data_IF_548068599267
#
_entry.id   IF_548068599267
#
_cell.length_a   1.000
_cell.length_b   1.000
_cell.length_c   1.000
_cell.angle_alpha   90.00
_cell.angle_beta   90.00
_cell.angle_gamma   90.00
#
_symmetry.space_group_name_H-M   'P 1'
#
loop_
_entity.id
_entity.type
_entity.pdbx_description
1 polymer ?
#
# COMPACT_ATOMS: atom_id res chain seq x y z
N UNK A 1 -65.28 42.63 35.71
CA UNK A 1 -64.04 42.09 35.32
C UNK A 1 -63.29 40.97 36.12
N UNK A 2 -63.48 39.80 35.48
CA UNK A 2 -62.64 39.18 34.61
C UNK A 2 -61.42 38.77 35.18
N UNK A 3 -61.71 37.59 36.06
CA UNK A 3 -60.46 36.87 36.64
C UNK A 3 -60.50 35.33 36.65
N UNK A 4 -61.56 34.77 36.18
CA UNK A 4 -61.27 33.46 36.38
C UNK A 4 -60.92 32.34 35.08
N UNK A 5 -60.69 33.59 34.14
CA UNK A 5 -60.62 32.74 32.24
C UNK A 5 -59.07 32.75 32.47
N UNK A 6 -58.45 33.72 33.01
CA UNK A 6 -56.70 34.05 33.04
C UNK A 6 -55.95 32.75 33.71
N UNK A 7 -56.44 32.23 35.02
CA UNK A 7 -55.86 31.08 35.64
C UNK A 7 -56.31 29.66 34.94
N UNK A 8 -57.43 29.10 34.35
CA UNK A 8 -57.53 28.22 33.26
C UNK A 8 -56.57 28.18 32.86
N UNK A 9 -56.08 28.59 31.80
CA UNK A 9 -55.34 28.63 30.56
C UNK A 9 -53.64 28.86 30.77
N UNK A 10 -53.51 29.60 32.46
CA UNK A 10 -51.91 29.05 32.79
C UNK A 10 -51.76 27.77 33.09
N UNK A 11 -52.73 26.94 33.81
CA UNK A 11 -52.59 25.58 34.66
C UNK A 11 -52.72 24.95 33.15
N UNK A 12 -53.08 24.12 32.03
CA UNK A 12 -52.79 23.87 30.87
C UNK A 12 -51.78 24.40 30.12
N UNK A 13 -51.20 25.44 29.92
CA UNK A 13 -49.71 25.78 29.81
C UNK A 13 -48.47 25.57 30.40
N UNK A 14 -48.55 25.39 31.63
CA UNK A 14 -47.76 24.60 32.99
C UNK A 14 -47.97 23.00 32.52
N UNK A 15 -48.28 22.64 32.75
CA UNK A 15 -49.15 20.63 32.25
C UNK A 15 -48.30 20.44 30.62
N UNK A 16 -48.47 21.63 29.80
CA UNK A 16 -47.58 21.10 28.49
C UNK A 16 -46.35 21.25 28.46
N UNK A 17 -46.16 22.41 28.80
CA UNK A 17 -44.25 22.55 28.94
C UNK A 17 -43.89 21.51 30.41
N UNK A 18 -44.59 20.80 31.36
CA UNK A 18 -43.84 19.88 32.35
C UNK A 18 -43.81 18.59 31.46
N UNK A 19 -44.95 18.39 30.92
CA UNK A 19 -44.77 17.02 29.57
C UNK A 19 -43.85 17.06 28.63
N UNK A 20 -43.54 18.19 27.96
CA UNK A 20 -42.58 18.59 26.74
C UNK A 20 -41.65 18.33 27.88
N UNK A 21 -40.99 18.73 29.14
CA UNK A 21 -39.83 18.67 29.76
C UNK A 21 -39.32 17.14 29.84
N UNK A 22 -40.36 15.73 30.18
CA UNK A 22 -40.46 15.10 30.77
C UNK A 22 -40.15 14.15 29.65
N UNK A 23 -41.26 14.37 28.59
CA UNK A 23 -40.67 13.46 27.36
C UNK A 23 -39.17 13.90 26.49
N UNK A 24 -38.62 15.16 26.80
CA UNK A 24 -37.50 15.35 26.41
C UNK A 24 -36.23 14.76 27.26
N UNK A 25 -36.44 14.65 28.86
CA UNK A 25 -35.72 14.30 29.87
C UNK A 25 -35.51 12.74 29.47
N UNK A 26 -36.52 12.27 29.33
CA UNK A 26 -36.65 10.85 28.51
C UNK A 26 -35.86 9.59 27.62
N UNK A 27 -35.93 10.90 26.47
CA UNK A 27 -35.23 10.82 25.52
C UNK A 27 -33.80 11.06 25.42
N UNK A 28 -33.39 11.95 26.06
CA UNK A 28 -31.87 12.17 26.73
C UNK A 28 -31.40 10.96 27.34
N UNK A 29 -32.36 10.56 28.08
CA UNK A 29 -31.39 8.94 29.17
C UNK A 29 -31.17 8.05 28.36
N UNK A 30 -32.18 7.89 27.15
CA UNK A 30 -31.81 6.52 26.15
C UNK A 30 -30.52 7.21 25.08
N UNK A 31 -30.30 8.40 24.57
CA UNK A 31 -29.31 8.22 24.54
C UNK A 31 -27.93 8.15 25.07
N UNK A 32 -28.20 8.49 26.54
CA UNK A 32 -26.66 8.64 27.25
C UNK A 32 -26.49 7.55 27.54
N UNK A 33 -27.79 6.48 27.45
CA UNK A 33 -27.57 4.70 28.31
C UNK A 33 -26.71 4.09 27.06
N UNK A 34 -27.25 4.84 25.89
CA UNK A 34 -26.21 3.60 24.23
C UNK A 34 -24.70 4.81 24.36
N UNK A 35 -24.93 5.93 24.86
CA UNK A 35 -23.28 6.47 24.70
C UNK A 35 -22.43 5.79 25.45
N UNK A 36 -22.70 4.82 27.02
CA UNK A 36 -22.01 4.17 27.76
C UNK A 36 -21.68 2.35 27.12
N UNK A 37 -22.09 2.48 26.45
CA UNK A 37 -22.01 0.80 25.70
C UNK A 37 -21.28 1.20 24.55
N UNK A 38 -20.38 1.81 24.54
CA UNK A 38 -19.41 1.99 23.25
C UNK A 38 -18.17 1.53 23.79
N UNK A 39 -18.44 0.43 24.73
CA UNK A 39 -17.23 -0.34 24.97
C UNK A 39 -15.59 0.06 23.99
N UNK A 40 -14.95 0.66 24.08
CA UNK A 40 -13.27 0.40 24.18
C UNK A 40 -13.02 -0.38 22.73
N UNK A 41 -13.10 0.03 21.65
CA UNK A 41 -12.52 -0.03 20.40
C UNK A 41 -11.48 0.40 20.57
N UNK A 42 -10.23 -0.42 21.53
CA UNK A 42 -8.88 -0.60 20.96
C UNK A 42 -8.63 -1.04 20.01
N UNK A 43 -8.49 -0.23 18.66
CA UNK A 43 -8.63 -1.05 17.50
C UNK A 43 -6.53 -0.11 17.52
N UNK A 44 -5.57 -1.13 18.04
CA UNK A 44 -4.49 -0.07 17.16
C UNK A 44 -4.40 0.37 15.93
N UNK A 45 -3.98 1.25 15.99
CA UNK A 45 -3.72 1.40 14.23
C UNK A 45 -2.55 1.22 14.47
N UNK A 46 -1.92 -0.26 13.99
CA UNK A 46 -1.17 -0.72 13.35
C UNK A 46 -0.53 0.04 12.21
N UNK A 47 0.33 1.55 12.90
CA UNK A 47 1.25 2.03 12.24
C UNK A 47 1.27 0.95 11.12
N UNK A 48 1.26 0.75 9.79
CA UNK A 48 2.55 -0.24 9.32
C UNK A 48 3.20 1.09 8.75
N UNK A 49 4.37 0.69 9.98
CA UNK A 49 5.40 1.49 8.74
C UNK A 49 5.60 1.43 7.64
N UNK A 50 5.49 2.79 6.85
CA UNK A 50 5.88 3.55 5.58
C UNK A 50 7.46 3.02 6.04
N UNK A 51 7.82 1.67 5.94
CA UNK A 51 9.10 1.62 5.45
C UNK A 51 8.35 1.39 4.01
N UNK A 52 9.31 2.59 3.32
CA UNK A 52 9.18 2.93 1.87
C UNK A 52 9.06 1.63 0.70
N UNK A 53 7.87 1.55 0.84
CA UNK A 53 7.60 0.09 -0.63
C UNK A 53 7.95 0.91 -1.75
N UNK A 54 9.70 0.47 -2.02
CA UNK A 54 10.44 0.82 -3.54
C UNK A 54 9.12 0.18 -4.25
N UNK A 55 8.20 1.03 -5.18
CA UNK A 55 7.76 0.00 -6.30
C UNK A 55 8.69 -0.81 -7.38
N UNK A 56 8.54 -1.84 -7.26
CA UNK A 56 9.96 -3.14 -7.78
C UNK A 56 9.42 -2.66 -9.36
N UNK A 57 8.05 -3.02 -9.33
CA UNK A 57 7.54 -2.61 -11.35
C UNK A 57 7.63 -1.18 -11.86
N UNK A 58 9.06 -0.14 -11.49
CA UNK A 58 8.79 0.69 -12.05
C UNK A 58 10.63 0.42 -13.05
N UNK A 59 10.10 1.97 -14.13
CA UNK A 59 11.70 2.09 -15.09
C UNK A 59 11.02 3.17 -15.97
N UNK A 60 12.20 3.14 -16.74
CA UNK A 60 12.26 5.02 -17.51
C UNK A 60 10.71 4.69 -18.43
N UNK A 61 10.26 5.93 -18.74
CA UNK A 61 8.86 6.45 -19.38
C UNK A 61 9.15 5.29 -20.58
N UNK A 62 10.44 4.56 -21.40
CA UNK A 62 10.50 3.97 -22.72
C UNK A 62 10.00 2.81 -22.21
N UNK A 63 9.74 2.53 -20.73
CA UNK A 63 9.29 1.07 -20.64
C UNK A 63 7.82 0.97 -20.92
N UNK A 64 6.70 1.79 -21.41
CA UNK A 64 5.64 1.70 -22.09
C UNK A 64 5.37 1.05 -23.37
N UNK A 65 6.44 0.86 -24.16
CA UNK A 65 6.78 0.35 -25.83
C UNK A 65 6.99 -0.98 -25.34
N UNK A 66 7.80 -1.13 -24.28
CA UNK A 66 8.27 -2.52 -23.94
C UNK A 66 6.90 -3.99 -24.47
N UNK A 67 7.80 -4.86 -24.66
CA UNK A 67 6.80 -6.26 -25.05
C UNK A 67 6.03 -6.50 -23.63
N UNK A 68 4.48 -6.41 -23.46
CA UNK A 68 4.22 -6.93 -22.18
C UNK A 68 4.58 -7.97 -21.92
N UNK A 69 5.57 -9.06 -22.72
CA UNK A 69 6.44 -10.14 -21.57
C UNK A 69 7.08 -9.92 -21.80
N UNK A 70 8.15 -8.72 -21.56
CA UNK A 70 9.60 -8.39 -21.37
C UNK A 70 10.35 -9.20 -20.55
N UNK A 71 9.47 -9.10 -19.11
CA UNK A 71 9.91 -10.02 -17.90
C UNK A 71 10.09 -11.07 -17.95
N UNK A 72 9.03 -11.86 -18.98
CA UNK A 72 8.84 -13.40 -18.57
C UNK A 72 9.93 -13.91 -19.85
N UNK A 73 10.10 -13.22 -20.79
CA UNK A 73 11.42 -13.55 -21.82
C UNK A 73 12.66 -13.55 -21.19
N UNK A 74 12.56 -12.55 -20.31
CA UNK A 74 14.37 -12.58 -19.96
C UNK A 74 14.53 -13.61 -18.86
N UNK A 75 13.11 -14.16 -17.67
CA UNK A 75 13.52 -14.79 -16.78
C UNK A 75 14.07 -15.93 -17.47
N UNK A 76 13.10 -16.23 -18.53
CA UNK A 76 13.15 -17.48 -19.24
C UNK A 76 14.60 -17.97 -19.77
N UNK A 77 15.24 -16.95 -20.10
CA UNK A 77 16.81 -16.80 -20.62
C UNK A 77 17.64 -17.13 -19.51
N UNK A 78 17.56 -15.99 -17.95
CA UNK A 78 18.32 -16.19 -17.00
C UNK A 78 18.17 -17.71 -16.58
N UNK A 79 16.87 -17.97 -16.68
CA UNK A 79 17.09 -19.59 -15.86
C UNK A 79 17.45 -20.42 -16.51
N UNK A 80 17.80 -20.30 -17.51
CA UNK A 80 18.45 -21.45 -18.42
C UNK A 80 20.34 -21.22 -18.25
N UNK A 81 20.39 -20.23 -17.50
CA UNK A 81 22.73 -19.69 -17.28
C UNK A 81 22.69 -20.64 -16.50
N UNK A 82 24.09 -21.08 -16.86
CA UNK A 82 24.47 -22.21 -15.74
C UNK A 82 24.51 -20.79 -14.08
N UNK A 83 24.54 -21.89 -13.12
CA UNK A 83 24.31 -21.07 -11.78
C UNK A 83 25.58 -20.20 -11.34
N UNK A 84 26.64 -20.82 -11.44
CA UNK A 84 28.05 -20.52 -11.19
C UNK A 84 28.75 -19.29 -11.98
N UNK A 85 28.17 -18.49 -13.41
CA UNK A 85 28.31 -17.75 -14.04
C UNK A 85 27.99 -16.19 -13.17
N UNK A 86 29.20 -15.65 -13.00
CA UNK A 86 29.13 -14.05 -12.55
C UNK A 86 28.36 -12.97 -13.21
N UNK A 87 28.13 -12.23 -12.43
CA UNK A 87 27.77 -10.46 -13.16
C UNK A 87 27.87 -9.63 -11.94
N UNK A 88 28.88 -8.44 -13.10
CA UNK A 88 29.42 -7.57 -12.92
C UNK A 88 28.23 -6.10 -12.41
N UNK A 89 28.50 -4.77 -11.87
CA UNK A 89 27.80 -3.78 -12.27
C UNK A 89 27.65 -3.21 -13.75
N UNK A 90 26.63 -3.27 -14.35
CA UNK A 90 26.49 -2.43 -15.83
C UNK A 90 26.36 -3.84 -16.74
N UNK A 91 26.93 -4.85 -16.41
CA UNK A 91 26.70 -5.87 -17.32
C UNK A 91 25.16 -6.62 -17.76
N UNK A 92 24.89 -6.65 -19.12
CA UNK A 92 23.87 -7.03 -19.52
C UNK A 92 23.70 -8.23 -19.06
N UNK A 93 22.63 -9.01 -18.56
CA UNK A 93 22.66 -10.37 -18.29
C UNK A 93 21.35 -11.27 -19.04
N UNK A 94 20.43 -10.54 -19.63
CA UNK A 94 19.69 -11.07 -20.58
C UNK A 94 18.58 -10.00 -20.85
N UNK A 95 18.37 -9.83 -22.38
CA UNK A 95 17.21 -8.77 -23.16
C UNK A 95 16.10 -9.36 -23.47
N UNK A 96 14.95 -8.68 -23.87
CA UNK A 96 13.88 -8.64 -25.13
C UNK A 96 13.95 -7.78 -25.33
N UNK A 97 14.36 -7.56 -27.05
CA UNK A 97 14.26 -6.07 -27.61
C UNK A 97 15.82 -5.39 -27.05
N UNK A 98 15.11 -3.93 -26.58
CA UNK A 98 15.77 -3.12 -26.07
C UNK A 98 15.03 -3.01 -24.35
N UNK A 99 14.57 -3.95 -24.25
CA UNK A 99 14.78 -4.24 -22.69
C UNK A 99 15.97 -5.11 -21.91
N UNK A 100 16.58 -4.72 -21.18
CA UNK A 100 17.55 -5.47 -20.52
C UNK A 100 17.70 -5.70 -18.65
N UNK A 101 17.80 -6.73 -18.39
CA UNK A 101 18.42 -7.21 -17.16
C UNK A 101 20.07 -6.85 -17.24
N UNK A 102 20.83 -5.97 -16.03
CA UNK A 102 21.50 -5.62 -15.52
C UNK A 102 21.61 -5.16 -13.79
N UNK A 103 22.80 -5.14 -13.21
CA UNK A 103 22.90 -5.15 -12.18
C UNK A 103 23.34 -3.36 -11.99
N UNK A 104 23.23 -2.95 -10.75
CA UNK A 104 23.63 -1.41 -10.40
C UNK A 104 23.68 -1.26 -8.99
N UNK A 105 25.03 -0.35 -8.37
CA UNK A 105 24.92 0.35 -6.94
C UNK A 105 25.62 -1.41 -6.74
N UNK A 106 26.01 -1.88 -6.98
CA UNK A 106 26.83 -3.49 -6.46
C UNK A 106 28.36 -3.48 -6.19
N UNK A 107 28.36 -3.81 -4.32
CA UNK A 107 29.84 -3.89 -4.44
C UNK A 107 30.24 -5.49 -5.05
N UNK A 108 31.02 -5.42 -6.20
CA UNK A 108 31.43 -6.97 -7.33
C UNK A 108 30.51 -7.47 -7.72
N UNK A 109 30.25 -8.63 -7.68
CA UNK A 109 29.56 -9.86 -8.34
C UNK A 109 28.43 -10.41 -7.70
N UNK A 110 27.19 -10.74 -8.51
CA UNK A 110 26.36 -11.85 -7.84
C UNK A 110 26.26 -12.89 -9.06
N UNK A 111 26.18 -14.05 -9.11
CA UNK A 111 26.07 -15.75 -9.52
C UNK A 111 24.65 -15.37 -10.13
N UNK A 112 24.18 -16.11 -11.57
CA UNK A 112 23.15 -16.64 -11.98
C UNK A 112 21.97 -16.63 -11.36
N UNK A 113 22.21 -17.66 -10.01
CA UNK A 113 21.32 -18.11 -9.11
C UNK A 113 20.94 -17.19 -8.11
N UNK A 114 21.62 -16.43 -7.44
CA UNK A 114 20.91 -15.08 -7.19
C UNK A 114 19.96 -14.23 -7.82
N UNK A 115 20.60 -14.07 -9.17
CA UNK A 115 19.56 -13.14 -10.32
C UNK A 115 18.48 -14.09 -10.35
N UNK A 116 18.70 -15.51 -10.19
CA UNK A 116 17.04 -16.40 -10.81
C UNK A 116 16.38 -16.25 -9.37
N UNK A 117 16.66 -15.79 -8.17
CA UNK A 117 16.43 -15.64 -7.11
C UNK A 117 15.40 -14.42 -7.01
N UNK A 118 16.15 -13.18 -7.64
CA UNK A 118 15.95 -12.06 -7.47
C UNK A 118 14.70 -11.77 -9.16
N UNK A 119 14.84 -12.78 -10.19
CA UNK A 119 13.34 -12.12 -11.06
C UNK A 119 12.45 -13.74 -10.65
N UNK A 120 12.49 -14.34 -9.35
CA UNK A 120 11.42 -14.98 -9.10
C UNK A 120 10.49 -13.77 -7.92
N UNK A 121 10.87 -13.20 -7.65
CA UNK A 121 10.45 -12.02 -6.87
C UNK A 121 9.62 -11.08 -7.27
N UNK A 122 10.48 -10.80 -8.87
CA UNK A 122 9.95 -9.77 -9.72
C UNK A 122 8.90 -10.01 -10.20
N UNK A 123 8.59 -11.71 -10.99
CA UNK A 123 7.84 -12.25 -11.90
C UNK A 123 6.58 -12.76 -10.45
N UNK A 124 6.84 -13.02 -9.12
CA UNK A 124 5.84 -13.22 -8.16
C UNK A 124 5.29 -11.66 -7.28
N UNK A 125 5.71 -10.39 -7.97
CA UNK A 125 4.82 -9.12 -7.22
C UNK A 125 4.03 -9.03 -8.74
N UNK A 126 4.07 -9.69 -10.23
CA UNK A 126 3.39 -9.29 -11.30
C UNK A 126 4.08 -8.20 -12.38
N UNK A 127 5.29 -8.26 -11.67
CA UNK A 127 5.85 -7.01 -12.98
C UNK A 127 6.35 -7.79 -14.54
N UNK A 128 5.63 -7.27 -15.47
CA UNK A 128 5.56 -7.61 -16.66
C UNK A 128 6.59 -6.89 -17.90
N UNK A 129 6.73 -5.25 -17.76
CA UNK A 129 8.01 -4.89 -18.51
C UNK A 129 9.60 -4.38 -18.29
N UNK A 130 9.27 -3.97 -16.80
CA UNK A 130 10.55 -3.22 -16.50
C UNK A 130 10.39 -3.37 -14.46
N UNK A 131 11.39 -3.61 -14.23
CA UNK A 131 11.67 -3.65 -12.44
C UNK A 131 12.78 -2.91 -11.73
N UNK A 132 12.86 -3.19 -10.84
CA UNK A 132 13.72 -2.38 -9.61
C UNK A 132 14.08 -3.31 -8.51
N UNK A 133 14.68 -3.94 -8.43
CA UNK A 133 14.80 -4.81 -7.02
C UNK A 133 16.21 -4.70 -6.19
N UNK A 134 16.40 -4.11 -5.27
CA UNK A 134 17.16 -4.36 -4.09
C UNK A 134 17.76 -5.53 -3.98
N UNK A 135 19.44 -5.78 -4.34
CA UNK A 135 20.05 -6.76 -3.83
C UNK A 135 20.72 -7.14 -2.82
N UNK A 136 20.59 -6.05 -2.02
CA UNK A 136 21.58 -6.02 -1.06
C UNK A 136 20.06 -5.90 0.71
N UNK A 137 20.61 -6.38 1.72
CA UNK A 137 19.87 -6.22 3.08
C UNK A 137 19.41 -4.64 2.79
N UNK A 138 18.51 -3.78 3.79
CA UNK A 138 17.61 -3.02 3.96
C UNK A 138 17.34 -2.82 3.31
N UNK A 139 16.64 -3.16 2.14
CA UNK A 139 15.66 -2.44 0.64
C UNK A 139 16.50 -1.18 0.11
N UNK A 140 17.32 -1.14 -0.01
CA UNK A 140 18.13 0.20 -0.56
C UNK A 140 19.03 0.21 -2.09
N UNK A 141 18.35 0.27 -3.11
CA UNK A 141 18.72 0.44 -4.27
C UNK A 141 20.41 1.41 -4.58
N UNK A 142 20.41 1.68 -3.77
CA UNK A 142 22.09 2.59 -3.69
C UNK A 142 23.39 1.60 -3.43
N UNK A 143 23.03 0.17 -2.59
CA UNK A 143 23.98 -0.43 -2.18
C UNK A 143 24.10 -1.60 -2.81
N UNK A 144 23.06 -1.93 -4.00
CA UNK A 144 22.94 -2.91 -4.90
C UNK A 144 21.49 -2.94 -5.63
N UNK A 145 21.42 -3.30 -6.81
CA UNK A 145 19.80 -3.43 -7.57
C UNK A 145 20.14 -3.95 -8.86
N UNK A 146 19.00 -5.14 -9.22
CA UNK A 146 18.70 -5.65 -9.95
C UNK A 146 17.64 -4.57 -11.27
N UNK A 147 18.23 -4.10 -12.00
CA UNK A 147 17.27 -3.48 -12.68
C UNK A 147 17.03 -4.17 -14.32
N UNK A 148 15.50 -3.92 -14.27
CA UNK A 148 15.29 -4.18 -15.71
C UNK A 148 14.64 -3.30 -16.30
N UNK A 149 15.32 -2.35 -17.32
CA UNK A 149 15.22 -1.31 -17.57
C UNK A 149 15.19 -1.29 -19.60
N UNK A 150 14.72 0.12 -19.92
CA UNK A 150 14.98 0.19 -21.64
C UNK A 150 16.10 0.65 -21.82
N UNK A 151 17.12 0.03 -22.42
CA UNK A 151 18.47 0.21 -22.95
C UNK A 151 18.47 1.10 -24.61
N UNK A 152 19.55 1.84 -24.76
CA UNK A 152 19.48 2.62 -25.72
C UNK A 152 20.49 2.12 -26.74
#
# INVERSE_FOLDING_TARGET
MDDTKTKANQGVRNNCVILLKVAYMDTTMRVKALALLTILVLLSTATLSNAGFISICKGSALCQYASPNAISEINTQVQALNDANTYSNGQYIACSGNICAYLQNVSGTKTAAQIKGYLREIVGRGCSKCAILPTEPGNNVATGELTINAVA
#
